data_IF_798706164762
#
_entry.id   IF_798706164762
#
_cell.length_a   1.000
_cell.length_b   1.000
_cell.length_c   1.000
_cell.angle_alpha   90.00
_cell.angle_beta   90.00
_cell.angle_gamma   90.00
#
_symmetry.space_group_name_H-M   'P 1'
#
loop_
_entity.id
_entity.type
_entity.pdbx_description
1 polymer ?
#
# COMPACT_ATOMS: atom_id res chain seq x y z
N UNK A 1 -23.61 11.28 22.67
CA UNK A 1 -24.83 10.68 22.26
C UNK A 1 -23.80 9.48 21.06
N UNK A 2 -23.97 8.35 22.01
CA UNK A 2 -23.64 7.26 20.99
C UNK A 2 -24.48 7.11 19.57
N UNK A 3 -24.32 7.16 18.41
CA UNK A 3 -24.70 7.02 17.23
C UNK A 3 -24.43 5.61 17.20
N UNK A 4 -24.94 4.80 16.83
CA UNK A 4 -25.61 3.21 16.74
C UNK A 4 -25.34 2.72 15.27
N UNK A 5 -23.87 2.49 15.33
CA UNK A 5 -23.04 2.39 13.64
C UNK A 5 -23.98 0.96 12.64
N UNK A 6 -24.16 1.31 11.80
CA UNK A 6 -24.46 0.39 11.28
C UNK A 6 -24.23 0.14 9.49
N UNK A 7 -24.19 -0.91 8.54
CA UNK A 7 -24.00 -0.43 7.18
C UNK A 7 -25.05 0.26 6.54
N UNK A 8 -24.82 1.15 5.79
CA UNK A 8 -26.23 1.70 4.86
C UNK A 8 -26.11 1.45 3.85
N UNK A 9 -25.88 -0.05 3.25
CA UNK A 9 -26.49 -1.59 2.02
C UNK A 9 -25.47 -2.29 1.79
N UNK A 10 -25.67 -2.85 0.51
CA UNK A 10 -24.87 -3.91 0.08
C UNK A 10 -23.55 -3.04 -0.87
N UNK A 11 -22.78 -2.39 -0.25
CA UNK A 11 -21.90 -1.50 -1.01
C UNK A 11 -20.52 -2.71 -1.37
N UNK A 12 -19.83 -2.12 -2.27
CA UNK A 12 -18.19 -2.90 -2.62
C UNK A 12 -17.61 -2.16 -1.94
N UNK A 13 -16.48 -2.09 -0.43
CA UNK A 13 -15.72 -1.43 -0.31
C UNK A 13 -14.37 -1.23 -1.32
N UNK A 14 -13.90 -0.16 -1.29
CA UNK A 14 -12.85 0.40 -2.00
C UNK A 14 -11.58 1.13 -1.37
N UNK A 15 -10.59 0.55 -1.31
CA UNK A 15 -9.41 1.74 -0.63
C UNK A 15 -8.96 3.10 -1.66
N UNK A 16 -8.34 4.08 -1.47
CA UNK A 16 -8.42 5.21 -1.63
C UNK A 16 -7.03 5.05 -1.58
N UNK A 17 -6.56 6.19 -2.62
CA UNK A 17 -4.98 5.91 -2.41
C UNK A 17 -4.07 5.82 -1.12
N UNK A 18 -4.73 6.85 -0.55
CA UNK A 18 -4.64 7.26 1.28
C UNK A 18 -4.37 5.98 2.00
N UNK A 19 -5.65 5.25 1.51
CA UNK A 19 -5.96 4.41 2.57
C UNK A 19 -5.02 2.89 2.03
N UNK A 20 -4.90 2.96 0.69
CA UNK A 20 -3.84 2.00 0.89
C UNK A 20 -2.21 2.13 0.97
N UNK A 21 -2.15 3.81 1.08
CA UNK A 21 -0.81 4.24 1.30
C UNK A 21 -0.39 3.49 2.96
N UNK A 22 -1.64 3.89 3.87
CA UNK A 22 -1.69 3.56 5.29
C UNK A 22 -1.55 2.17 4.97
N UNK A 23 -2.38 1.05 4.64
CA UNK A 23 -2.38 -0.33 4.65
C UNK A 23 -0.80 -0.58 4.46
N UNK A 24 0.04 -0.32 4.08
CA UNK A 24 1.44 -0.81 3.31
C UNK A 24 2.62 0.30 4.33
N UNK A 25 2.14 1.28 4.94
CA UNK A 25 3.73 2.03 5.56
C UNK A 25 4.00 1.51 6.57
N UNK A 26 3.47 0.60 7.06
CA UNK A 26 4.15 0.07 8.39
C UNK A 26 3.84 -1.39 8.98
N UNK A 27 4.73 -1.94 8.98
CA UNK A 27 4.67 -3.38 9.56
C UNK A 27 3.53 -3.99 11.17
N UNK A 28 2.99 -2.69 11.39
CA UNK A 28 2.01 -3.38 12.87
C UNK A 28 0.96 -4.27 12.12
N UNK A 29 1.08 -5.27 12.77
CA UNK A 29 -0.76 -6.20 12.54
C UNK A 29 -1.71 -5.46 13.68
N UNK A 30 -2.54 -4.62 13.08
CA UNK A 30 -3.61 -4.02 13.81
C UNK A 30 -4.86 -4.09 12.93
N UNK A 31 -5.80 -3.49 13.44
CA UNK A 31 -7.44 -4.40 13.09
C UNK A 31 -7.53 -3.27 11.62
N UNK A 32 -6.97 -1.98 11.94
CA UNK A 32 -7.10 -0.98 10.76
C UNK A 32 -6.42 -1.66 9.48
N UNK A 33 -5.33 -2.06 9.68
CA UNK A 33 -4.84 -2.77 8.44
C UNK A 33 -4.82 -4.25 8.18
N UNK A 34 -5.40 -5.14 9.04
CA UNK A 34 -6.26 -6.27 8.93
C UNK A 34 -7.81 -5.85 7.93
N UNK A 35 -8.25 -4.91 8.23
CA UNK A 35 -9.52 -4.53 8.13
C UNK A 35 -9.15 -4.01 6.20
N UNK A 36 -8.07 -3.08 5.96
CA UNK A 36 -7.63 -2.66 4.51
C UNK A 36 -7.37 -3.69 3.80
N UNK A 37 -6.36 -4.35 4.41
CA UNK A 37 -6.09 -5.79 3.49
C UNK A 37 -7.16 -6.65 2.92
N UNK A 38 -8.11 -6.85 3.54
CA UNK A 38 -9.31 -7.56 3.54
C UNK A 38 -9.73 -6.57 2.13
N UNK A 39 -10.06 -5.78 2.50
CA UNK A 39 -10.47 -4.50 1.21
C UNK A 39 -10.37 -4.62 0.34
N UNK A 40 -8.60 -4.73 0.10
CA UNK A 40 -7.67 -4.36 -0.86
C UNK A 40 -7.76 -5.95 -1.83
N UNK A 41 -7.92 -7.05 -1.06
CA UNK A 41 -7.81 -8.29 -1.75
C UNK A 41 -9.52 -8.63 -2.22
N UNK A 42 -10.45 -8.35 -1.29
CA UNK A 42 -11.50 -8.96 -1.86
C UNK A 42 -12.92 -7.61 -2.50
N UNK A 43 -12.72 -6.46 -1.79
CA UNK A 43 -13.63 -5.78 -1.96
C UNK A 43 -14.17 -5.34 -2.96
N UNK A 44 -13.26 -5.76 -4.19
CA UNK A 44 -13.63 -5.35 -5.19
C UNK A 44 -14.73 -6.27 -6.26
N UNK A 45 -15.40 -7.30 -5.15
CA UNK A 45 -15.84 -8.41 -5.99
C UNK A 45 -16.62 -8.78 -4.81
N UNK A 46 -16.48 -8.74 -3.32
CA UNK A 46 -17.79 -8.79 -2.66
C UNK A 46 -18.83 -7.95 -1.81
N UNK A 47 -19.90 -7.64 -1.87
CA UNK A 47 -20.28 -6.42 -1.46
C UNK A 47 -20.33 -7.01 1.05
N UNK A 48 -19.87 -5.91 0.77
CA UNK A 48 -19.42 -5.54 2.80
C UNK A 48 -20.79 -5.99 3.26
N UNK A 49 -20.89 -7.46 4.00
CA UNK A 49 -22.12 -7.33 5.18
C UNK A 49 -21.60 -7.27 6.33
N UNK A 50 -22.67 -7.09 7.45
CA UNK A 50 -21.90 -6.91 9.01
C UNK A 50 -21.29 -8.45 9.31
N UNK A 51 -21.92 -9.58 8.99
CA UNK A 51 -21.14 -10.96 9.24
C UNK A 51 -19.12 -10.61 8.58
N UNK A 52 -19.63 -10.28 7.30
CA UNK A 52 -18.10 -10.41 6.69
C UNK A 52 -17.37 -9.34 7.32
N UNK A 53 -17.68 -7.98 7.70
CA UNK A 53 -17.04 -7.19 8.40
C UNK A 53 -16.59 -7.64 9.33
N UNK A 54 -16.88 -8.23 10.52
CA UNK A 54 -16.60 -9.36 11.87
C UNK A 54 -15.53 -10.10 11.42
N UNK A 55 -15.49 -11.15 10.49
CA UNK A 55 -14.90 -11.91 9.76
C UNK A 55 -13.46 -11.53 9.62
N UNK A 56 -13.51 -9.89 8.84
CA UNK A 56 -12.58 -9.27 7.81
C UNK A 56 -11.41 -8.49 9.10
N UNK A 57 -12.58 -8.49 9.86
CA UNK A 57 -11.52 -7.64 11.41
C UNK A 57 -11.21 -8.81 12.25
N UNK A 58 -11.77 -9.62 12.22
CA UNK A 58 -11.04 -10.88 13.13
C UNK A 58 -11.61 -10.43 14.98
N UNK A 59 -12.65 -9.52 15.10
CA UNK A 59 -13.10 -9.32 16.10
C UNK A 59 -15.03 -8.84 15.95
N UNK A 60 -15.80 -8.87 17.17
CA UNK A 60 -16.77 -8.10 17.00
C UNK A 60 -17.63 -7.04 16.81
N UNK A 61 -18.55 -7.20 16.09
CA UNK A 61 -19.13 -5.92 15.17
C UNK A 61 -19.15 -4.73 15.05
N UNK A 62 -19.22 -4.53 16.75
CA UNK A 62 -19.07 -2.94 17.38
C UNK A 62 -17.97 -2.61 17.07
N UNK A 63 -16.86 -3.17 17.42
CA UNK A 63 -15.56 -2.89 17.01
C UNK A 63 -15.37 -2.85 15.75
N UNK A 64 -15.74 -3.67 14.22
CA UNK A 64 -15.40 -3.46 13.42
C UNK A 64 -16.00 -2.39 12.49
N UNK A 65 -17.25 -2.45 12.95
CA UNK A 65 -18.14 -0.94 12.22
C UNK A 65 -17.42 0.59 12.61
N UNK A 66 -16.87 0.74 14.14
CA UNK A 66 -16.56 1.75 14.85
C UNK A 66 -14.92 1.81 13.79
N UNK A 67 -14.15 0.62 13.76
CA UNK A 67 -12.98 0.77 12.59
C UNK A 67 -13.43 1.14 11.78
N UNK A 68 -14.53 1.13 10.47
CA UNK A 68 -14.20 1.41 9.51
C UNK A 68 -15.20 2.42 9.54
N UNK A 69 -16.01 3.28 10.52
CA UNK A 69 -16.35 4.42 10.54
C UNK A 69 -15.13 5.44 11.01
N UNK A 70 -13.68 4.68 11.23
CA UNK A 70 -12.84 5.89 11.28
C UNK A 70 -12.56 5.91 10.09
N UNK A 71 -12.12 4.88 9.23
CA UNK A 71 -11.61 4.48 7.81
C UNK A 71 -12.02 5.84 7.06
N UNK A 72 -13.68 5.60 7.20
CA UNK A 72 -14.23 6.42 6.17
C UNK A 72 -14.18 7.74 6.47
N UNK A 73 -13.93 8.14 7.96
CA UNK A 73 -13.70 9.92 8.48
C UNK A 73 -12.36 10.27 8.05
N UNK A 74 -11.39 9.44 7.92
CA UNK A 74 -9.83 9.35 7.33
C UNK A 74 -10.20 9.20 5.91
N UNK A 75 -10.94 9.19 5.29
CA UNK A 75 -11.05 9.17 3.63
C UNK A 75 -10.23 7.89 3.01
N UNK A 76 -10.07 6.96 4.10
CA UNK A 76 -9.55 5.92 3.27
C UNK A 76 -9.78 4.80 2.62
N UNK A 77 -11.56 4.52 3.18
CA UNK A 77 -12.30 3.74 2.19
C UNK A 77 -13.32 4.80 1.74
N UNK A 78 -14.01 3.54 0.38
CA UNK A 78 -15.14 4.22 0.34
C UNK A 78 -16.03 2.73 -0.39
N UNK A 79 -17.34 3.21 -0.99
CA UNK A 79 -18.72 2.22 -1.13
C UNK A 79 -18.78 2.49 -2.28
N UNK A 80 -18.94 1.25 -2.97
CA UNK A 80 -19.43 1.33 -4.44
C UNK A 80 -20.74 0.80 -5.07
N UNK A 81 -21.51 1.14 -5.26
CA UNK A 81 -22.92 0.39 -5.79
C UNK A 81 -22.61 -1.11 -6.48
N UNK A 82 -21.65 -0.84 -7.65
CA UNK A 82 -21.00 -1.91 -8.75
C UNK A 82 -19.68 -2.57 -8.46
N UNK A 83 -19.43 -4.11 -8.45
CA UNK A 83 -18.60 -4.49 -8.29
C UNK A 83 -17.38 -3.95 -9.45
N UNK A 84 -15.77 -4.01 -9.01
CA UNK A 84 -15.07 -3.60 -10.30
C UNK A 84 -14.50 -4.97 -9.94
N UNK A 85 -14.07 -4.97 -11.98
CA UNK A 85 -13.26 -5.50 -12.43
C UNK A 85 -11.99 -6.04 -11.65
N UNK A 86 -11.50 -7.06 -11.62
CA UNK A 86 -10.21 -7.73 -10.76
C UNK A 86 -9.19 -7.41 -12.30
N UNK A 87 -8.34 -7.22 -11.55
CA UNK A 87 -6.63 -6.73 -12.23
C UNK A 87 -6.72 -8.26 -13.19
N UNK A 88 -6.65 -7.49 -14.32
CA UNK A 88 -6.37 -9.69 -15.15
C UNK A 88 -5.02 -9.86 -15.94
N UNK A 89 -4.72 -11.02 -15.23
CA UNK A 89 -3.47 -11.30 -16.06
C UNK A 89 -2.40 -12.07 -14.62
N UNK A 90 -1.27 -12.18 -14.70
CA UNK A 90 -0.74 -12.49 -13.62
C UNK A 90 -0.08 -10.92 -12.76
N UNK A 91 0.68 -11.04 -12.05
CA UNK A 91 1.00 -9.95 -10.93
C UNK A 91 2.79 -9.45 -12.10
N UNK A 92 3.54 -10.64 -12.51
CA UNK A 92 5.04 -10.27 -13.16
C UNK A 92 4.27 -9.67 -14.77
N UNK A 93 2.92 -9.92 -15.09
CA UNK A 93 2.74 -8.76 -16.38
C UNK A 93 1.72 -7.87 -16.13
N UNK A 94 1.96 -7.78 -14.91
CA UNK A 94 0.94 -6.22 -14.55
C UNK A 94 1.91 -5.19 -14.58
N UNK A 95 2.96 -5.47 -13.26
CA UNK A 95 3.59 -5.31 -12.82
C UNK A 95 4.41 -3.75 -13.31
N UNK A 96 4.74 -3.98 -14.85
CA UNK A 96 5.66 -3.05 -15.09
C UNK A 96 4.87 -1.76 -15.74
N UNK A 97 3.25 -1.75 -16.41
CA UNK A 97 3.01 -0.88 -16.14
C UNK A 97 1.99 -0.11 -14.99
N UNK A 98 2.02 -0.89 -14.18
CA UNK A 98 2.17 -0.03 -13.03
C UNK A 98 2.94 1.05 -12.27
N UNK A 99 4.31 0.48 -12.65
CA UNK A 99 5.27 0.84 -11.94
C UNK A 99 5.48 2.09 -13.22
N UNK A 100 5.72 2.51 -14.28
CA UNK A 100 5.82 2.98 -15.12
C UNK A 100 4.84 4.35 -14.76
N UNK A 101 3.65 4.39 -14.34
CA UNK A 101 2.71 4.81 -14.26
C UNK A 101 2.77 5.65 -12.53
N UNK A 102 3.55 5.43 -11.66
CA UNK A 102 3.89 5.54 -10.56
C UNK A 102 5.07 7.01 -10.65
N UNK A 103 5.80 7.09 -12.10
CA UNK A 103 6.65 8.20 -12.08
C UNK A 103 6.65 8.91 -12.71
N UNK A 104 6.56 10.36 -12.36
CA UNK A 104 6.62 11.25 -13.31
C UNK A 104 8.06 11.20 -14.70
N UNK A 105 8.78 9.76 -14.47
CA UNK A 105 9.27 9.87 -15.50
C UNK A 105 9.26 8.34 -15.79
N UNK A 106 8.55 7.59 -16.07
CA UNK A 106 8.28 6.57 -15.85
C UNK A 106 9.24 5.31 -15.40
N UNK A 107 10.12 5.88 -14.46
CA UNK A 107 11.04 5.54 -14.24
C UNK A 107 10.44 4.57 -12.24
N UNK A 108 10.57 3.35 -12.62
CA UNK A 108 9.95 2.56 -11.25
C UNK A 108 10.36 1.08 -10.79
N UNK A 109 10.84 0.52 -9.85
CA UNK A 109 11.20 -0.33 -9.41
C UNK A 109 10.38 -1.32 -8.41
N UNK A 110 10.39 -2.76 -8.15
CA UNK A 110 9.59 -3.29 -6.75
C UNK A 110 10.60 -4.08 -6.54
N UNK A 111 11.52 -4.33 -5.48
CA UNK A 111 12.47 -5.18 -5.11
C UNK A 111 11.70 -5.79 -3.98
N UNK A 112 12.14 -6.69 -3.22
CA UNK A 112 12.50 -7.29 -1.79
C UNK A 112 13.20 -6.89 -0.82
N UNK A 113 13.52 -6.98 0.49
CA UNK A 113 14.22 -6.36 1.57
C UNK A 113 15.81 -7.41 1.44
N UNK A 114 16.45 -8.34 0.40
CA UNK A 114 17.16 -8.12 0.17
C UNK A 114 17.87 -7.61 -0.71
N UNK A 115 17.44 -6.72 -1.58
CA UNK A 115 17.64 -6.25 -2.87
C UNK A 115 17.63 -7.35 -4.20
N UNK A 116 16.81 -7.74 -4.40
CA UNK A 116 16.48 -8.35 -5.56
C UNK A 116 14.90 -8.30 -5.97
N UNK A 117 14.91 -7.48 -7.27
CA UNK A 117 13.95 -7.14 -7.71
C UNK A 117 12.84 -7.94 -8.59
N UNK A 118 11.63 -7.93 -8.75
CA UNK A 118 10.63 -8.47 -9.11
C UNK A 118 10.22 -7.71 -10.85
N UNK A 119 10.14 -6.61 -10.44
CA UNK A 119 9.99 -5.91 -11.75
C UNK A 119 10.52 -4.40 -11.99
N UNK A 120 10.64 -3.47 -13.11
CA UNK A 120 11.58 -3.01 -13.41
C UNK A 120 10.16 -1.99 -14.72
N UNK A 121 10.34 -0.31 -14.47
CA UNK A 121 10.11 0.22 -15.86
C UNK A 121 11.03 1.51 -15.77
N UNK A 122 11.45 1.85 -17.20
CA UNK A 122 12.20 2.78 -17.31
C UNK A 122 13.57 2.81 -17.40
N UNK A 123 13.84 1.70 -15.97
CA UNK A 123 15.16 1.68 -16.05
C UNK A 123 16.31 0.46 -16.46
N UNK A 124 17.03 0.63 -16.61
CA UNK A 124 17.85 -0.40 -17.51
C UNK A 124 17.87 -1.77 -16.45
N UNK A 125 18.48 -2.70 -16.97
CA UNK A 125 18.51 -4.16 -16.46
C UNK A 125 19.89 -3.68 -15.27
N UNK A 126 21.08 -3.83 -15.62
CA UNK A 126 22.32 -3.59 -14.85
C UNK A 126 21.93 -2.48 -13.97
N UNK A 127 21.23 -1.00 -13.97
CA UNK A 127 20.76 -0.21 -12.85
C UNK A 127 19.66 -0.37 -12.22
N UNK A 128 18.93 -1.30 -12.49
CA UNK A 128 17.77 -2.15 -11.58
C UNK A 128 18.40 -2.87 -10.57
N UNK A 129 19.59 -3.64 -10.73
CA UNK A 129 20.28 -4.49 -9.98
C UNK A 129 20.54 -3.74 -8.99
N UNK A 130 21.41 -2.62 -9.35
CA UNK A 130 21.73 -1.56 -8.64
C UNK A 130 21.61 -1.27 -7.46
N UNK A 131 20.01 -0.43 -7.58
CA UNK A 131 19.32 0.15 -7.23
C UNK A 131 18.45 -0.95 -6.22
N UNK A 132 18.34 -1.85 -6.58
CA UNK A 132 17.76 -3.24 -5.40
C UNK A 132 18.50 -3.46 -4.76
N UNK A 133 20.00 -3.33 -5.11
CA UNK A 133 20.73 -3.56 -4.15
C UNK A 133 20.55 -2.38 -2.91
N UNK A 134 20.66 -1.14 -3.24
CA UNK A 134 20.63 -0.22 -2.22
C UNK A 134 19.31 -0.03 -1.03
N UNK A 135 18.14 -0.50 -2.12
CA UNK A 135 17.12 -0.34 -1.35
C UNK A 135 16.84 -1.28 0.07
N UNK A 136 17.95 -2.61 -0.55
CA UNK A 136 18.21 -3.32 0.38
C UNK A 136 18.88 -2.97 1.80
N UNK A 137 20.08 -2.25 1.63
CA UNK A 137 20.83 -1.00 2.37
C UNK A 137 19.51 -0.79 2.98
N UNK A 138 19.25 0.42 2.43
CA UNK A 138 18.25 1.28 3.02
C UNK A 138 16.96 0.35 3.89
N UNK A 139 16.89 -0.24 3.64
CA UNK A 139 15.56 -0.78 4.89
C UNK A 139 16.35 -1.51 5.56
N UNK A 140 17.34 -2.32 5.54
CA UNK A 140 18.38 -2.22 6.90
C UNK A 140 18.24 -1.60 7.95
N UNK A 141 19.08 -0.36 7.17
CA UNK A 141 19.11 0.89 7.85
C UNK A 141 17.74 1.72 8.26
N UNK A 142 16.99 1.48 7.92
CA UNK A 142 15.18 1.84 8.54
C UNK A 142 14.64 1.11 9.42
N UNK A 143 15.07 -0.10 9.37
CA UNK A 143 14.59 -1.16 10.45
C UNK A 143 15.70 -0.74 11.62
N UNK A 144 16.98 -0.83 11.72
CA UNK A 144 17.43 -0.49 12.69
C UNK A 144 17.10 0.59 13.09
N UNK A 145 16.95 2.12 12.79
CA UNK A 145 16.16 3.23 13.57
C UNK A 145 15.14 3.53 13.28
N UNK A 146 13.68 2.26 13.71
CA UNK A 146 12.53 2.36 13.38
C UNK A 146 12.36 3.13 14.25
N UNK A 147 12.60 2.91 15.53
CA UNK A 147 12.08 3.38 17.16
C UNK A 147 12.27 5.07 16.98
N UNK A 148 13.03 5.59 16.46
CA UNK A 148 13.63 7.09 16.33
C UNK A 148 12.87 7.35 15.59
N UNK A 149 12.49 6.93 14.30
CA UNK A 149 12.11 7.72 12.65
C UNK A 149 9.63 7.57 13.68
N UNK A 150 9.86 6.65 13.91
CA UNK A 150 8.22 5.91 14.45
C UNK A 150 8.13 7.09 15.84
N UNK A 151 8.93 6.86 17.39
CA UNK A 151 8.28 7.30 18.60
C UNK A 151 8.86 9.01 18.74
N UNK A 152 9.90 8.85 17.93
CA UNK A 152 10.71 10.44 18.40
C UNK A 152 10.45 11.77 17.52
N UNK A 153 10.54 11.09 16.44
CA UNK A 153 10.36 12.23 14.97
C UNK A 153 8.78 12.16 14.40
N UNK A 154 7.99 11.35 14.93
CA UNK A 154 6.43 10.66 14.85
C UNK A 154 6.49 10.89 13.31
N UNK A 155 7.12 9.88 12.50
CA UNK A 155 7.25 9.88 11.06
C UNK A 155 6.18 8.81 10.30
N UNK A 156 5.04 9.39 10.03
CA UNK A 156 3.73 8.30 9.21
C UNK A 156 4.47 7.00 7.96
N UNK A 157 5.89 7.48 7.96
CA UNK A 157 6.74 6.55 6.54
C UNK A 157 8.03 6.63 6.57
N UNK A 158 8.95 5.70 6.71
CA UNK A 158 10.12 5.47 6.13
C UNK A 158 10.47 5.56 5.34
N UNK A 159 10.04 6.23 4.22
CA UNK A 159 10.77 6.44 2.70
C UNK A 159 12.14 7.73 2.85
N UNK A 160 13.11 7.21 2.47
CA UNK A 160 14.11 7.94 1.88
C UNK A 160 14.39 8.50 0.27
N UNK A 161 15.17 9.49 0.38
CA UNK A 161 15.01 9.69 -1.47
C UNK A 161 16.22 11.09 -1.20
N UNK A 162 16.82 10.58 -2.28
CA UNK A 162 18.15 11.32 -2.83
C UNK A 162 17.45 13.24 -3.76
N UNK A 163 17.23 13.51 -3.65
CA UNK A 163 16.40 15.19 -3.73
C UNK A 163 16.91 16.10 -4.45
N UNK A 164 16.93 16.98 -5.25
CA UNK A 164 17.49 18.02 -6.19
C UNK A 164 17.60 19.30 -4.99
N UNK A 165 18.49 20.41 -5.62
CA UNK A 165 18.38 21.65 -4.67
C UNK A 165 17.43 22.28 -4.11
N UNK A 166 16.01 21.81 -4.58
CA UNK A 166 14.65 22.34 -4.79
C UNK A 166 14.44 21.21 -3.88
N UNK A 167 14.45 20.32 -3.44
CA UNK A 167 13.80 19.19 -2.78
C UNK A 167 13.27 18.35 -3.49
N UNK A 168 13.22 18.21 -4.39
CA UNK A 168 12.33 17.60 -5.72
C UNK A 168 13.02 15.81 -5.42
N UNK A 169 12.11 14.94 -5.76
CA UNK A 169 12.39 13.28 -5.42
C UNK A 169 13.06 13.30 -7.12
N UNK A 170 14.33 12.99 -6.97
CA UNK A 170 15.29 12.34 -8.30
C UNK A 170 14.75 10.82 -7.97
N UNK A 171 15.37 9.89 -6.71
CA UNK A 171 15.04 8.64 -6.52
C UNK A 171 14.42 8.56 -5.01
N UNK A 172 13.63 8.23 -5.02
CA UNK A 172 12.63 7.60 -3.55
C UNK A 172 12.50 6.10 -3.60
N UNK A 173 12.30 5.48 -2.15
CA UNK A 173 12.57 4.75 -2.08
C UNK A 173 11.60 3.85 -0.59
N UNK A 174 10.62 3.94 -1.01
CA UNK A 174 8.86 3.78 -0.44
C UNK A 174 9.32 2.14 0.21
N UNK A 175 9.41 1.47 1.73
CA UNK A 175 9.01 0.47 2.30
C UNK A 175 7.59 0.07 2.19
N UNK A 176 7.32 -1.15 1.55
CA UNK A 176 6.18 -1.34 1.55
C UNK A 176 5.95 -2.88 2.64
N UNK A 177 5.00 -2.55 3.27
CA UNK A 177 5.01 -3.81 4.58
C UNK A 177 3.74 -4.36 3.94
N UNK A 178 3.28 -5.42 3.32
CA UNK A 178 2.46 -6.78 2.81
C UNK A 178 1.99 -8.05 3.82
N UNK A 179 1.58 -7.50 5.17
CA UNK A 179 1.62 -8.87 5.79
C UNK A 179 3.38 -9.06 6.78
N UNK A 180 3.73 -10.39 6.64
CA UNK A 180 4.59 -10.64 6.88
C UNK A 180 6.22 -10.53 5.81
N UNK A 181 5.57 -10.19 4.58
CA UNK A 181 6.71 -9.38 3.50
C UNK A 181 6.77 -8.25 3.47
N UNK A 182 7.98 -7.90 3.15
CA UNK A 182 8.42 -6.73 3.44
C UNK A 182 9.26 -5.92 1.87
N UNK A 183 8.45 -5.14 1.08
CA UNK A 183 9.16 -4.36 -0.17
C UNK A 183 9.96 -2.90 -0.52
N UNK A 184 10.70 -2.72 -1.19
CA UNK A 184 10.62 -1.41 -1.64
C UNK A 184 10.22 -1.30 -2.87
N UNK A 185 9.32 -0.17 -2.85
CA UNK A 185 8.93 0.73 -4.39
C UNK A 185 9.79 1.73 -4.30
N UNK A 186 10.58 1.46 -5.30
CA UNK A 186 11.50 2.57 -5.93
C UNK A 186 11.28 3.24 -7.11
N UNK A 187 10.93 4.72 -6.90
CA UNK A 187 10.65 5.45 -7.87
C UNK A 187 11.53 6.75 -8.43
N UNK A 188 11.50 6.49 -9.56
CA UNK A 188 12.76 7.78 -10.19
C UNK A 188 12.00 9.02 -10.45
N UNK A 189 12.44 10.15 -10.32
CA UNK A 189 11.70 11.68 -10.65
C UNK A 189 10.21 11.66 -9.77
N UNK A 190 9.49 12.62 -9.69
CA UNK A 190 8.22 12.87 -8.79
C UNK A 190 7.17 11.64 -8.25
N UNK A 191 7.16 11.17 -7.74
CA UNK A 191 6.20 10.19 -7.03
C UNK A 191 5.38 10.17 -7.53
N UNK A 192 3.82 9.40 -8.09
CA UNK A 192 2.72 9.64 -8.19
C UNK A 192 2.04 8.75 -7.34
N UNK A 193 2.26 8.47 -5.91
CA UNK A 193 1.24 7.37 -4.93
C UNK A 193 -0.27 7.93 -4.77
N UNK A 194 -0.31 8.66 -5.06
CA UNK A 194 -2.00 9.27 -5.11
C UNK A 194 -2.56 9.15 -6.30
N UNK A 195 -2.24 7.82 -7.02
CA UNK A 195 -2.86 7.40 -7.83
C UNK A 195 -3.92 5.75 -8.02
N UNK A 196 -4.83 5.92 -8.71
CA UNK A 196 -5.07 4.69 -9.10
C UNK A 196 -4.03 3.08 -9.06
N UNK A 197 -3.27 3.50 -9.76
CA UNK A 197 -2.03 2.77 -10.33
C UNK A 197 -1.37 1.47 -8.88
N UNK A 198 -1.28 3.01 -7.72
CA UNK A 198 -1.26 2.36 -6.45
C UNK A 198 -1.95 1.46 -5.80
N UNK A 199 -3.03 2.20 -5.95
CA UNK A 199 -4.07 1.21 -5.44
C UNK A 199 -4.14 -0.36 -6.22
N UNK A 200 -3.50 -0.39 -7.58
CA UNK A 200 -3.91 -1.64 -8.09
C UNK A 200 -2.85 -2.32 -7.53
N UNK A 201 -1.33 -1.94 -7.06
CA UNK A 201 -0.08 -2.04 -6.99
C UNK A 201 0.01 -3.08 -5.98
N UNK A 202 -0.88 -2.29 -4.67
CA UNK A 202 -0.87 -2.64 -3.11
C UNK A 202 -1.95 -3.89 -3.57
N UNK A 203 -3.00 -3.97 -4.21
CA UNK A 203 -3.80 -4.80 -4.42
C UNK A 203 -3.76 -6.11 -4.81
N UNK A 204 -2.61 -5.98 -5.84
CA UNK A 204 -1.62 -7.00 -6.35
C UNK A 204 -0.83 -8.30 -5.12
N UNK A 205 -0.10 -6.99 -4.41
CA UNK A 205 0.67 -7.67 -3.51
C UNK A 205 -0.31 -8.33 -2.53
N UNK A 206 -1.13 -7.78 -2.32
CA UNK A 206 -2.39 -7.99 -0.73
C UNK A 206 -2.84 -9.53 -1.71
N UNK A 207 -2.86 -9.69 -2.54
CA UNK A 207 -3.89 -10.71 -3.06
C UNK A 207 -2.71 -12.18 -3.03
N UNK A 208 -1.34 -12.09 -3.27
CA UNK A 208 -0.51 -12.47 -3.41
C UNK A 208 0.05 -13.39 -1.86
N UNK A 209 0.35 -11.76 -1.04
CA UNK A 209 0.90 -12.13 0.44
C UNK A 209 0.38 -12.13 1.58
N UNK A 210 -0.45 -11.53 1.47
CA UNK A 210 -1.51 -11.07 2.59
C UNK A 210 -2.98 -11.79 2.65
#
# INVERSE_FOLDING_TARGET
>A
MNEELRLSGPLYPMATPAGAFYAVAGAEADLTRRLLFNILRLGHAVPLSEPLLSEWCDDELEQALATLYRLQRLEFVHGTAEPRPALAGNLESQLPELLEALSGSGQALLADDNGLYYATAGFHHETAEEIAALAGDLMSLSRRHHLLLKNHLNLGSAAWAAVDPAGRSQLAFYPLHVAQQAFALIIGGEPRLQSEAFVGLVELLARRYA
#
